data_IF_335898586114
#
_entry.id   IF_335898586114
#
_cell.length_a   1.000
_cell.length_b   1.000
_cell.length_c   1.000
_cell.angle_alpha   90.00
_cell.angle_beta   90.00
_cell.angle_gamma   90.00
#
_symmetry.space_group_name_H-M   'P 1'
#
loop_
_entity.id
_entity.type
_entity.pdbx_description
1 polymer ?
#
# COMPACT_ATOMS: atom_id res chain seq x y z
N UNK A 1 -38.24 -74.19 -13.81
CA UNK A 1 -39.11 -74.00 -12.78
C UNK A 1 -38.56 -75.17 -12.08
N UNK A 2 -37.71 -74.91 -10.85
CA UNK A 2 -38.01 -74.50 -9.50
C UNK A 2 -36.82 -73.05 -9.17
N UNK A 3 -37.55 -72.54 -8.42
CA UNK A 3 -36.93 -71.42 -7.77
C UNK A 3 -35.90 -71.81 -6.51
N UNK A 4 -34.89 -71.11 -6.28
CA UNK A 4 -34.29 -71.14 -5.10
C UNK A 4 -33.51 -69.58 -4.92
N UNK A 5 -33.80 -68.62 -4.29
CA UNK A 5 -33.69 -67.90 -3.37
C UNK A 5 -31.95 -67.10 -3.78
N UNK A 6 -32.03 -65.53 -4.28
CA UNK A 6 -30.81 -64.75 -4.13
C UNK A 6 -30.84 -64.09 -2.93
N UNK A 7 -30.59 -64.34 -1.52
CA UNK A 7 -30.08 -63.62 -0.54
C UNK A 7 -28.66 -63.13 -0.88
N UNK A 8 -28.71 -61.35 -1.20
CA UNK A 8 -27.73 -61.17 -0.44
C UNK A 8 -28.03 -59.24 -0.51
N UNK A 9 -28.58 -59.23 0.39
CA UNK A 9 -28.18 -57.90 0.75
C UNK A 9 -27.31 -56.78 1.01
N UNK A 10 -26.81 -55.95 0.23
CA UNK A 10 -25.60 -55.28 0.76
C UNK A 10 -25.82 -53.73 0.22
N UNK A 11 -25.96 -52.92 0.62
CA UNK A 11 -26.61 -51.30 0.52
C UNK A 11 -25.54 -50.72 1.27
N UNK A 12 -24.70 -50.52 0.39
CA UNK A 12 -23.95 -49.04 0.69
C UNK A 12 -23.23 -48.34 -0.89
N UNK A 13 -23.12 -47.76 -1.30
CA UNK A 13 -22.80 -45.93 -0.23
C UNK A 13 -23.14 -45.36 -1.19
N UNK A 14 -23.56 -44.47 -0.27
CA UNK A 14 -24.44 -42.65 -1.29
C UNK A 14 -22.91 -41.72 -1.95
N UNK A 15 -23.28 -41.95 -2.95
CA UNK A 15 -21.87 -40.51 -3.46
C UNK A 15 -22.86 -39.89 -3.93
N UNK A 16 -23.51 -38.72 -3.73
CA UNK A 16 -24.75 -37.65 -4.14
C UNK A 16 -23.48 -36.53 -4.88
N UNK A 17 -22.88 -36.83 -6.06
CA UNK A 17 -21.92 -35.38 -6.85
C UNK A 17 -22.63 -35.05 -6.83
N UNK A 18 -23.11 -33.74 -5.52
CA UNK A 18 -23.50 -32.38 -5.47
C UNK A 18 -22.17 -31.50 -6.69
N UNK A 19 -22.50 -31.23 -7.96
CA UNK A 19 -21.82 -30.54 -8.64
C UNK A 19 -21.68 -29.13 -8.07
N UNK A 20 -20.99 -28.44 -7.32
CA UNK A 20 -20.61 -27.50 -6.60
C UNK A 20 -20.61 -26.46 -8.34
N UNK A 21 -21.86 -25.93 -8.71
CA UNK A 21 -21.77 -24.95 -10.01
C UNK A 21 -21.22 -23.57 -8.87
N UNK A 22 -20.01 -23.37 -8.97
CA UNK A 22 -19.20 -22.15 -8.50
C UNK A 22 -19.67 -21.41 -8.91
N UNK A 23 -20.70 -20.23 -8.87
CA UNK A 23 -21.11 -18.91 -9.29
C UNK A 23 -19.77 -17.97 -10.04
N UNK A 24 -18.93 -18.44 -10.77
CA UNK A 24 -17.93 -17.24 -11.13
C UNK A 24 -18.60 -15.86 -10.72
N UNK A 25 -18.85 -15.37 -9.80
CA UNK A 25 -18.92 -13.84 -9.80
C UNK A 25 -18.43 -13.29 -10.73
N UNK A 26 -19.58 -12.78 -11.59
CA UNK A 26 -18.99 -11.89 -12.93
C UNK A 26 -17.79 -10.53 -12.54
N UNK A 27 -16.84 -10.96 -12.50
CA UNK A 27 -15.32 -10.74 -12.22
C UNK A 27 -15.45 -9.01 -13.04
N UNK A 28 -15.91 -8.00 -12.51
CA UNK A 28 -16.04 -6.42 -12.98
C UNK A 28 -14.55 -6.29 -12.72
N UNK A 29 -14.14 -6.33 -14.55
CA UNK A 29 -12.57 -6.07 -14.66
C UNK A 29 -12.51 -4.79 -14.76
N UNK A 30 -12.57 -3.98 -13.20
CA UNK A 30 -12.09 -2.58 -13.12
C UNK A 30 -10.70 -2.48 -13.78
N UNK A 31 -10.48 -1.17 -14.81
CA UNK A 31 -9.72 -0.86 -15.24
C UNK A 31 -8.20 -1.06 -14.39
N UNK A 32 -7.28 -1.72 -14.67
CA UNK A 32 -5.86 -2.00 -14.30
C UNK A 32 -5.48 -0.72 -13.68
N UNK A 33 -5.51 -1.19 -12.29
CA UNK A 33 -5.20 -0.07 -11.42
C UNK A 33 -3.85 0.38 -11.89
N UNK A 34 -3.34 1.77 -12.38
CA UNK A 34 -2.43 1.94 -13.23
C UNK A 34 -1.58 2.61 -11.86
N UNK A 35 -0.38 2.39 -10.93
CA UNK A 35 -0.07 2.88 -9.42
C UNK A 35 0.20 4.14 -10.15
N UNK A 36 0.45 5.05 -9.43
CA UNK A 36 0.82 6.60 -9.77
C UNK A 36 2.31 6.53 -9.49
N UNK A 37 2.71 7.61 -10.31
CA UNK A 37 3.65 8.01 -10.74
C UNK A 37 4.39 8.84 -10.19
N UNK A 38 5.55 8.85 -9.31
CA UNK A 38 5.83 10.28 -8.29
C UNK A 38 7.51 9.98 -8.74
N UNK A 39 7.84 11.37 -9.28
CA UNK A 39 8.54 12.15 -9.51
C UNK A 39 9.74 12.58 -8.94
N UNK A 40 9.59 12.70 -7.40
CA UNK A 40 10.57 13.52 -6.49
C UNK A 40 9.50 14.83 -5.69
N UNK A 41 8.56 15.23 -6.45
CA UNK A 41 7.78 16.43 -6.21
C UNK A 41 7.32 16.46 -4.63
N UNK A 42 8.13 16.99 -3.89
CA UNK A 42 7.46 17.39 -2.26
C UNK A 42 5.83 17.35 -1.94
N UNK A 43 5.55 18.21 -2.96
CA UNK A 43 4.06 18.48 -2.36
C UNK A 43 2.94 17.39 -2.85
N UNK A 44 3.07 16.15 -3.86
CA UNK A 44 2.35 15.26 -4.50
C UNK A 44 2.96 14.21 -3.24
N UNK A 45 3.80 13.65 -2.32
CA UNK A 45 4.40 13.06 -1.74
C UNK A 45 3.10 12.29 -0.91
N UNK A 46 2.24 13.42 -0.50
CA UNK A 46 1.61 12.88 0.58
C UNK A 46 0.39 11.95 -0.44
N UNK A 47 -0.09 12.66 -1.79
CA UNK A 47 -1.08 12.03 -2.08
C UNK A 47 -0.81 10.57 -3.03
N UNK A 48 0.49 10.79 -3.54
CA UNK A 48 1.62 9.00 -3.68
C UNK A 48 1.33 8.47 -2.64
N UNK A 49 1.66 8.41 -1.52
CA UNK A 49 1.89 7.83 -0.46
C UNK A 49 0.82 7.05 0.07
N UNK A 50 -0.22 7.85 0.22
CA UNK A 50 -1.49 7.16 0.79
C UNK A 50 -1.91 6.17 -0.47
N UNK A 51 -1.82 6.77 -1.65
CA UNK A 51 -2.57 5.84 -2.46
C UNK A 51 -1.42 4.29 -2.69
N UNK A 52 -0.44 4.60 -2.83
CA UNK A 52 0.69 3.49 -2.90
C UNK A 52 0.56 2.61 -1.57
N UNK A 53 0.25 2.90 -0.48
CA UNK A 53 0.12 2.30 0.87
C UNK A 53 -1.25 1.26 0.57
N UNK A 54 -2.04 2.21 0.23
CA UNK A 54 -3.78 1.45 -0.17
C UNK A 54 -3.53 0.55 -1.47
N UNK A 55 -2.43 0.45 -2.21
CA UNK A 55 -2.74 -0.79 -2.98
C UNK A 55 -1.76 -1.46 -3.25
N UNK A 56 -0.28 -1.27 -2.57
CA UNK A 56 0.64 -2.21 -2.82
C UNK A 56 1.28 -2.16 -1.40
N UNK A 57 1.35 -1.30 -0.34
CA UNK A 57 2.06 -1.65 1.05
C UNK A 57 1.10 -2.55 2.15
N UNK A 58 -0.32 -2.11 2.02
CA UNK A 58 -1.40 -2.90 2.96
C UNK A 58 -1.56 -4.46 1.97
N UNK A 59 -1.58 -4.71 0.96
CA UNK A 59 -1.61 -5.77 0.30
C UNK A 59 -1.20 -7.05 1.05
N UNK A 60 -1.57 -7.66 1.54
CA UNK A 60 -0.84 -9.34 1.65
C UNK A 60 -0.62 -10.01 1.21
N UNK A 61 -1.41 -9.86 -0.46
CA UNK A 61 -1.02 -11.01 -1.35
C UNK A 61 0.39 -10.61 -1.84
N UNK A 62 0.65 -9.74 -1.54
CA UNK A 62 2.02 -9.21 -2.54
C UNK A 62 2.75 -9.55 -1.69
N UNK A 63 4.65 -10.50 -1.57
CA UNK A 63 5.49 -10.12 -1.28
C UNK A 63 6.79 -9.25 -0.97
N UNK A 64 7.75 -8.92 -0.28
CA UNK A 64 7.92 -7.59 0.09
C UNK A 64 8.84 -6.97 -1.37
N UNK A 65 9.20 -8.64 -2.57
CA UNK A 65 10.44 -8.43 -2.86
C UNK A 65 9.08 -7.58 -4.94
N UNK A 66 8.10 -7.93 -4.28
CA UNK A 66 7.33 -7.79 -5.78
C UNK A 66 6.49 -6.29 -5.44
N UNK A 67 6.44 -5.84 -4.55
CA UNK A 67 6.35 -4.47 -3.59
C UNK A 67 7.28 -3.92 -3.75
N UNK A 68 8.45 -3.96 -3.43
CA UNK A 68 9.75 -2.87 -3.89
C UNK A 68 9.87 -3.27 -5.67
N UNK A 69 9.51 -3.96 -6.13
CA UNK A 69 9.34 -4.14 -7.48
C UNK A 69 8.49 -2.88 -8.33
N UNK A 70 6.82 -3.27 -7.44
CA UNK A 70 6.28 -2.13 -7.74
C UNK A 70 6.96 -0.42 -7.60
N UNK A 71 7.16 -0.55 -6.42
CA UNK A 71 7.12 0.98 -6.07
C UNK A 71 8.74 1.69 -7.26
N UNK A 72 9.94 0.17 -6.97
CA UNK A 72 10.42 0.81 -8.16
C UNK A 72 9.82 1.59 -9.73
N UNK A 73 8.96 0.97 -10.11
CA UNK A 73 8.03 1.01 -11.46
C UNK A 73 7.50 2.51 -11.23
N UNK A 74 7.31 2.99 -9.97
CA UNK A 74 5.88 3.85 -9.39
C UNK A 74 6.95 4.81 -9.72
N UNK A 75 8.11 4.89 -9.54
CA UNK A 75 9.20 6.19 -9.06
C UNK A 75 9.59 6.77 -10.31
N UNK A 76 10.22 8.18 -10.55
CA UNK A 76 10.78 8.54 -11.22
C UNK A 76 12.01 9.48 -10.78
N UNK A 77 12.97 9.87 -11.72
CA UNK A 77 14.30 10.96 -11.60
C UNK A 77 14.72 10.74 -10.22
N UNK A 78 14.46 11.58 -9.19
CA UNK A 78 15.11 11.54 -7.83
C UNK A 78 14.71 10.77 -7.11
N UNK A 79 12.90 10.22 -6.99
CA UNK A 79 12.64 9.66 -6.51
C UNK A 79 12.97 8.25 -6.19
N UNK A 80 13.69 8.07 -7.91
CA UNK A 80 13.92 6.61 -8.04
C UNK A 80 15.17 6.37 -7.72
N UNK A 81 16.07 7.57 -7.81
CA UNK A 81 17.50 7.58 -7.41
C UNK A 81 17.71 6.88 -5.84
N UNK A 82 16.90 7.68 -4.71
CA UNK A 82 17.09 7.26 -3.50
C UNK A 82 16.95 6.08 -3.60
N UNK A 83 16.29 4.76 -3.91
CA UNK A 83 15.89 3.22 -3.54
C UNK A 83 16.97 2.43 -5.05
N UNK A 84 17.32 3.19 -5.99
CA UNK A 84 17.87 2.34 -7.24
C UNK A 84 18.88 1.19 -6.96
N UNK A 85 19.97 1.64 -5.74
CA UNK A 85 21.16 0.84 -5.08
C UNK A 85 20.58 -0.27 -4.41
N UNK A 86 19.17 -0.30 -4.00
CA UNK A 86 18.41 -1.65 -3.11
C UNK A 86 18.10 -2.58 -4.14
N UNK A 87 18.67 -4.07 -4.03
CA UNK A 87 18.61 -5.27 -4.75
C UNK A 87 16.63 -5.49 -4.14
N UNK A 88 16.24 -6.12 -5.72
CA UNK A 88 14.99 -6.41 -5.18
C UNK A 88 14.48 -7.66 -4.13
N UNK A 89 14.66 -7.41 -3.34
CA UNK A 89 14.61 -8.58 -2.10
C UNK A 89 13.25 -7.85 -0.95
N UNK A 90 12.89 -9.20 -0.32
CA UNK A 90 11.58 -9.05 1.02
C UNK A 90 12.15 -7.39 1.88
N UNK A 91 13.22 -8.13 2.28
CA UNK A 91 13.28 -7.25 3.54
C UNK A 91 13.48 -5.84 2.64
N UNK A 92 14.45 -5.52 1.40
CA UNK A 92 14.44 -4.57 1.24
C UNK A 92 13.45 -3.25 1.02
N UNK A 93 12.54 -4.00 0.99
CA UNK A 93 10.89 -3.03 0.49
C UNK A 93 10.87 -1.41 2.19
N UNK A 94 10.52 -2.30 3.13
CA UNK A 94 10.35 -1.30 4.13
C UNK A 94 11.47 -0.19 4.50
N UNK A 95 12.70 -1.13 4.15
CA UNK A 95 13.77 -0.02 3.80
C UNK A 95 14.17 0.79 2.57
N UNK A 96 13.38 1.02 1.63
CA UNK A 96 13.60 1.59 0.39
C UNK A 96 12.14 2.28 1.07
N UNK A 97 11.15 2.56 1.95
CA UNK A 97 9.77 2.68 2.00
C UNK A 97 10.16 3.89 2.84
N UNK A 98 11.05 3.22 4.10
CA UNK A 98 11.46 4.30 5.45
C UNK A 98 11.50 5.10 4.46
N UNK A 99 13.28 5.26 3.58
CA UNK A 99 14.33 6.07 2.93
C UNK A 99 13.67 7.28 2.13
N UNK A 100 12.13 6.56 1.56
CA UNK A 100 11.21 7.88 0.98
C UNK A 100 10.89 8.58 2.34
N UNK A 101 10.01 8.33 2.86
CA UNK A 101 9.38 8.81 4.17
C UNK A 101 10.28 10.01 4.52
N UNK A 102 11.52 9.04 5.46
CA UNK A 102 12.77 10.26 5.48
C UNK A 102 13.07 11.66 4.58
N UNK A 103 12.94 11.39 3.43
CA UNK A 103 13.55 11.93 2.42
C UNK A 103 12.31 13.37 2.07
N UNK A 104 10.99 12.80 1.94
CA UNK A 104 10.00 13.47 1.58
C UNK A 104 8.45 13.86 2.52
N UNK A 105 8.79 13.20 3.61
CA UNK A 105 7.59 13.23 4.74
C UNK A 105 7.92 14.40 5.65
N UNK A 106 9.70 14.21 6.11
CA UNK A 106 10.46 15.33 6.75
C UNK A 106 10.87 16.72 6.59
N UNK A 107 10.59 17.07 5.25
CA UNK A 107 12.04 18.30 5.13
C UNK A 107 10.33 19.43 5.31
N UNK A 108 8.92 19.15 5.01
CA UNK A 108 8.35 20.24 5.04
C UNK A 108 7.48 20.35 6.41
N UNK A 109 6.82 19.53 6.92
CA UNK A 109 6.68 19.48 8.55
C UNK A 109 7.36 20.45 9.39
N UNK A 110 8.57 19.90 9.86
CA UNK A 110 9.74 20.62 9.84
C UNK A 110 9.85 22.06 9.93
N UNK A 111 10.09 22.11 8.44
CA UNK A 111 10.42 23.67 7.64
C UNK A 111 9.12 24.64 8.23
N UNK A 112 8.01 23.53 7.71
CA UNK A 112 6.46 24.56 8.20
C UNK A 112 6.31 25.35 9.73
N UNK A 113 6.53 23.97 10.42
CA UNK A 113 6.97 24.15 12.03
C UNK A 113 7.59 25.43 12.43
N UNK A 114 8.70 25.40 11.59
CA UNK A 114 9.62 26.39 12.09
C UNK A 114 9.63 27.79 11.35
N UNK A 115 8.97 27.73 10.17
CA UNK A 115 8.63 28.69 9.75
C UNK A 115 7.07 29.87 10.41
N UNK A 116 6.66 28.82 11.02
CA UNK A 116 4.81 28.87 11.88
C UNK A 116 5.44 29.75 13.16
N UNK A 117 6.82 29.54 13.87
CA UNK A 117 6.96 29.35 15.18
C UNK A 117 8.20 31.05 14.54
N UNK A 118 8.91 31.00 13.26
CA UNK A 118 9.31 31.99 13.49
C UNK A 118 8.54 33.26 12.95
N UNK A 119 7.62 33.03 12.19
CA UNK A 119 6.51 34.41 11.74
C UNK A 119 5.19 34.57 13.32
N UNK A 120 5.62 33.58 14.24
CA UNK A 120 4.38 33.86 15.30
C UNK A 120 5.31 34.32 16.27
N UNK A 121 6.75 35.13 16.84
CA UNK A 121 7.40 35.81 17.48
C UNK A 121 6.62 36.92 17.19
N UNK A 122 5.58 37.07 18.26
CA UNK A 122 5.22 38.44 18.29
C UNK A 122 6.42 39.31 18.72
N UNK A 123 6.66 40.39 18.18
CA UNK A 123 7.70 41.41 18.60
C UNK A 123 7.07 42.07 19.84
N UNK A 124 7.78 42.37 20.80
CA UNK A 124 7.84 42.65 22.34
C UNK A 124 8.00 44.23 22.12
N UNK A 125 7.20 44.82 21.26
CA UNK A 125 6.82 46.22 21.52
C UNK A 125 6.66 46.61 22.86
N UNK A 126 7.07 46.60 24.32
CA UNK A 126 6.77 46.91 25.42
C UNK A 126 6.68 48.83 25.36
N UNK A 127 5.50 48.69 24.92
CA UNK A 127 5.07 50.54 24.55
C UNK A 127 4.63 50.65 25.91
N UNK A 128 5.81 51.02 27.03
CA UNK A 128 5.21 51.76 28.07
C UNK A 128 4.97 53.73 27.84
N UNK A 129 3.85 54.18 27.82
CA UNK A 129 4.02 55.01 27.59
C UNK A 129 3.90 55.82 28.69
N UNK A 130 5.14 56.88 28.78
CA UNK A 130 5.12 57.77 29.20
C UNK A 130 3.86 58.94 29.65
N UNK A 131 4.08 58.74 31.33
CA UNK A 131 2.70 59.81 32.02
C UNK A 131 3.47 60.62 33.06
N UNK A 132 3.44 62.18 32.62
CA UNK A 132 3.84 63.07 33.05
C UNK A 132 3.42 63.08 34.76
#
# INVERSE_FOLDING_TARGET
MPSVVNSDFEVKNQGSSHSLVSARSAEVKLPTLSLPIFSGVTEEWLAFSDLFEAAVSNNNDLTGAQKLQYLKGSLKSDALKIINSLSITNDNFEIAWKLLKDRYFNKREIMSSLIKKFLNITPLVENHPHKF
#
